data_IF_760265209633
#
_entry.id   IF_760265209633
#
_cell.length_a   1.000
_cell.length_b   1.000
_cell.length_c   1.000
_cell.angle_alpha   90.00
_cell.angle_beta   90.00
_cell.angle_gamma   90.00
#
_symmetry.space_group_name_H-M   'P 1'
#
loop_
_entity.id
_entity.type
_entity.pdbx_description
1 polymer ?
#
# COMPACT_ATOMS: atom_id res chain seq x y z
N UNK A 1 -57.24 -0.55 23.91
CA UNK A 1 -58.15 0.34 25.43
C UNK A 1 -57.45 0.16 26.44
N UNK A 2 -57.88 1.07 27.14
CA UNK A 2 -56.56 0.87 28.09
C UNK A 2 -56.49 1.12 29.48
N UNK A 3 -55.84 0.95 30.17
CA UNK A 3 -55.80 1.53 31.54
C UNK A 3 -54.58 2.94 31.75
N UNK A 4 -54.95 3.78 32.54
CA UNK A 4 -53.92 5.08 32.23
C UNK A 4 -54.07 5.44 33.75
N UNK A 5 -52.96 5.89 34.08
CA UNK A 5 -52.87 7.68 35.06
C UNK A 5 -51.08 7.44 34.85
N UNK A 6 -50.89 8.38 34.33
CA UNK A 6 -50.30 9.76 34.92
C UNK A 6 -49.84 10.13 36.29
N UNK A 7 -48.63 10.87 36.64
CA UNK A 7 -48.40 12.55 35.20
C UNK A 7 -48.18 13.36 36.09
N UNK A 8 -47.22 13.91 35.76
CA UNK A 8 -47.38 15.46 35.53
C UNK A 8 -46.35 16.49 34.66
N UNK A 9 -46.53 17.72 34.11
CA UNK A 9 -45.76 18.73 33.15
C UNK A 9 -45.80 20.10 33.80
N UNK A 10 -44.99 20.40 33.53
CA UNK A 10 -44.53 21.93 33.63
C UNK A 10 -43.78 22.18 32.47
N UNK A 11 -44.17 23.45 31.65
CA UNK A 11 -43.70 24.17 30.62
C UNK A 11 -42.60 25.20 30.61
N UNK A 12 -42.03 25.86 29.48
CA UNK A 12 -41.66 26.81 29.39
C UNK A 12 -41.82 28.13 29.47
N UNK A 13 -41.44 29.33 29.92
CA UNK A 13 -41.11 30.54 29.41
C UNK A 13 -39.96 31.45 30.03
N UNK A 14 -39.57 31.95 28.50
CA UNK A 14 -38.05 32.55 29.30
C UNK A 14 -37.65 34.16 29.65
N UNK A 15 -36.36 34.50 29.67
CA UNK A 15 -35.69 35.69 29.73
C UNK A 15 -35.79 36.59 30.71
N UNK A 16 -34.36 37.29 30.95
CA UNK A 16 -33.84 38.71 31.04
C UNK A 16 -31.82 38.52 30.59
N UNK A 17 -32.01 40.15 30.00
CA UNK A 17 -30.44 40.41 29.47
C UNK A 17 -29.63 41.07 30.83
N UNK A 18 -28.71 41.42 30.79
CA UNK A 18 -28.21 42.56 31.31
C UNK A 18 -26.61 43.12 30.54
N UNK A 19 -26.51 43.70 29.76
CA UNK A 19 -25.17 44.30 29.81
C UNK A 19 -24.25 45.27 30.90
N UNK A 20 -23.10 44.85 30.92
CA UNK A 20 -22.31 45.96 31.19
C UNK A 20 -21.19 46.23 30.19
N UNK A 21 -20.81 47.61 30.73
CA UNK A 21 -19.98 48.17 29.05
C UNK A 21 -18.22 48.22 29.81
N UNK A 22 -17.36 48.57 28.53
CA UNK A 22 -16.25 48.73 28.60
C UNK A 22 -15.96 50.34 29.86
N UNK A 23 -14.28 50.57 29.68
CA UNK A 23 -13.79 51.39 28.95
C UNK A 23 -12.49 50.92 28.58
N UNK A 24 -11.99 50.72 27.47
CA UNK A 24 -10.73 50.91 26.73
C UNK A 24 -9.32 50.64 27.11
N UNK A 25 -8.42 49.34 27.22
CA UNK A 25 -7.00 49.73 27.40
C UNK A 25 -6.55 49.52 25.74
N UNK A 26 -5.58 50.37 25.44
CA UNK A 26 -4.80 49.90 24.02
C UNK A 26 -4.27 48.99 23.37
N UNK A 27 -4.13 48.77 21.91
CA UNK A 27 -3.59 47.61 20.85
C UNK A 27 -2.37 47.56 21.25
N UNK A 28 -1.77 46.56 20.91
CA UNK A 28 -0.53 45.99 20.49
C UNK A 28 -0.47 44.64 19.76
N UNK A 29 0.13 44.33 18.08
CA UNK A 29 0.09 43.15 17.27
C UNK A 29 -0.01 41.54 18.08
N UNK A 30 -0.25 41.12 17.22
CA UNK A 30 -0.03 40.01 17.40
C UNK A 30 1.57 39.53 16.68
N UNK A 31 2.53 38.78 17.58
CA UNK A 31 4.30 38.26 17.23
C UNK A 31 4.34 36.72 17.29
N UNK A 32 5.38 36.76 16.71
CA UNK A 32 5.42 35.10 16.05
C UNK A 32 5.71 34.09 16.77
N UNK A 33 5.36 33.07 17.52
CA UNK A 33 6.00 31.57 18.32
C UNK A 33 7.01 31.33 17.65
N UNK A 34 8.45 32.01 17.96
CA UNK A 34 9.68 31.61 17.41
C UNK A 34 10.11 30.39 18.19
N UNK A 35 10.28 29.24 17.52
CA UNK A 35 10.48 28.23 17.22
C UNK A 35 12.09 27.60 17.81
N UNK A 36 12.39 27.97 18.89
CA UNK A 36 14.12 27.99 18.94
C UNK A 36 14.79 26.73 18.12
N UNK A 37 16.15 27.36 17.58
CA UNK A 37 16.63 26.40 16.99
C UNK A 37 16.91 25.05 17.47
N UNK A 38 16.63 23.69 16.85
CA UNK A 38 16.99 22.35 17.26
C UNK A 38 18.75 22.11 17.46
N UNK A 39 19.18 21.41 18.09
CA UNK A 39 19.96 21.35 18.18
C UNK A 39 20.97 20.49 17.55
N UNK A 40 21.93 20.77 16.84
CA UNK A 40 22.73 20.09 15.92
C UNK A 40 23.17 18.86 16.30
N UNK A 41 23.09 17.82 15.57
CA UNK A 41 23.73 16.56 15.90
C UNK A 41 25.18 16.34 16.54
N UNK A 42 25.58 16.54 17.60
CA UNK A 42 26.98 16.54 18.49
C UNK A 42 27.86 15.24 18.38
N UNK A 43 27.61 14.41 16.98
CA UNK A 43 28.45 13.45 16.80
C UNK A 43 29.70 13.32 16.23
N UNK A 44 31.06 13.51 16.41
CA UNK A 44 32.17 13.99 15.49
C UNK A 44 31.94 13.24 14.44
N UNK A 45 31.98 11.95 13.82
CA UNK A 45 31.75 11.19 13.08
C UNK A 45 30.23 11.44 11.82
N UNK A 46 29.79 12.38 12.05
CA UNK A 46 28.14 12.87 11.31
C UNK A 46 28.97 14.04 10.06
N UNK A 47 29.00 13.81 8.94
CA UNK A 47 29.30 14.62 7.84
C UNK A 47 28.27 14.47 6.76
N UNK A 48 27.41 15.41 6.71
CA UNK A 48 26.38 15.43 5.50
C UNK A 48 27.67 15.60 4.14
N UNK A 49 26.93 14.95 3.37
CA UNK A 49 28.08 15.46 1.52
C UNK A 49 27.74 16.83 0.72
N UNK A 50 26.74 17.51 1.85
CA UNK A 50 26.33 18.73 1.31
C UNK A 50 25.86 19.38 2.10
N UNK A 51 25.14 20.71 1.86
CA UNK A 51 24.60 22.17 2.84
C UNK A 51 22.72 21.28 2.87
N UNK A 52 22.52 20.45 3.99
CA UNK A 52 20.87 20.10 4.17
C UNK A 52 20.34 21.54 4.75
N UNK A 53 19.95 22.21 3.79
CA UNK A 53 18.49 23.88 4.00
C UNK A 53 17.09 23.16 3.97
N UNK A 54 16.78 22.12 4.02
CA UNK A 54 15.28 22.17 3.62
C UNK A 54 14.62 21.63 5.33
N UNK A 55 13.62 22.38 5.50
CA UNK A 55 13.48 21.68 7.07
C UNK A 55 12.74 20.48 7.42
N UNK A 56 11.94 20.14 6.49
CA UNK A 56 11.67 18.79 6.73
C UNK A 56 13.36 17.79 6.93
N UNK A 57 14.18 17.33 6.02
CA UNK A 57 15.25 17.45 5.99
C UNK A 57 16.50 17.56 7.15
N UNK A 58 15.75 18.83 8.01
CA UNK A 58 16.36 19.30 8.91
C UNK A 58 15.43 18.45 10.05
N UNK A 59 14.33 18.53 10.06
CA UNK A 59 13.26 17.85 11.02
C UNK A 59 13.53 16.40 11.24
N UNK A 60 14.10 15.50 10.03
CA UNK A 60 14.07 14.24 10.02
C UNK A 60 15.65 14.00 10.54
N UNK A 61 16.96 14.38 10.57
CA UNK A 61 17.65 14.93 11.01
C UNK A 61 17.60 14.69 12.45
N UNK A 62 17.00 15.64 12.92
CA UNK A 62 17.20 15.44 14.32
C UNK A 62 16.00 15.20 15.53
N UNK A 63 15.70 14.20 14.83
CA UNK A 63 14.42 13.19 15.27
C UNK A 63 14.74 11.86 15.01
N UNK A 64 16.03 11.26 13.94
CA UNK A 64 16.31 9.98 13.21
C UNK A 64 17.15 9.56 14.54
N UNK A 65 16.93 8.11 14.89
CA UNK A 65 17.45 7.89 16.21
C UNK A 65 18.31 7.36 16.04
N UNK A 66 18.89 6.76 15.16
CA UNK A 66 20.40 6.25 14.91
C UNK A 66 21.20 7.10 14.11
N UNK A 67 22.53 7.32 14.32
CA UNK A 67 23.17 7.79 13.15
C UNK A 67 23.68 7.01 11.67
N UNK A 68 23.46 5.93 11.89
CA UNK A 68 23.16 4.96 10.31
C UNK A 68 22.07 5.72 9.72
N UNK A 69 20.34 6.41 10.52
CA UNK A 69 19.67 6.98 9.70
C UNK A 69 19.08 8.25 9.27
N UNK A 70 20.00 9.02 10.35
CA UNK A 70 20.89 10.30 9.39
C UNK A 70 21.54 10.21 8.62
N UNK A 71 22.27 9.55 8.45
CA UNK A 71 23.45 9.14 7.31
C UNK A 71 22.65 8.63 6.19
N UNK A 72 21.77 8.02 6.12
CA UNK A 72 21.09 7.36 4.92
C UNK A 72 20.30 8.49 4.74
N UNK A 73 18.85 9.53 5.87
CA UNK A 73 18.36 11.01 4.96
C UNK A 73 19.80 11.73 4.12
N UNK A 74 20.76 12.21 4.71
CA UNK A 74 21.19 13.07 4.95
C UNK A 74 21.91 12.59 2.60
N UNK A 75 22.42 11.61 3.06
CA UNK A 75 22.74 10.85 1.67
C UNK A 75 21.47 11.09 0.83
N UNK A 76 20.05 10.81 0.97
CA UNK A 76 18.71 10.97 0.06
C UNK A 76 18.67 12.31 0.02
N UNK A 77 18.43 13.36 0.89
CA UNK A 77 18.43 14.53 0.25
C UNK A 77 19.41 15.16 -0.62
N UNK A 78 21.00 14.95 -0.13
CA UNK A 78 21.95 15.27 -1.36
C UNK A 78 21.97 14.89 -2.51
N UNK A 79 21.30 13.98 -2.56
CA UNK A 79 21.23 13.01 -3.97
C UNK A 79 19.97 13.82 -5.00
N UNK A 80 18.95 13.76 -4.14
CA UNK A 80 17.67 14.58 -4.71
C UNK A 80 18.53 15.88 -5.04
N UNK A 81 18.90 17.16 -4.30
CA UNK A 81 19.52 18.31 -4.29
C UNK A 81 20.04 18.65 -5.59
N UNK A 82 21.08 17.75 -5.69
CA UNK A 82 21.72 17.50 -6.89
C UNK A 82 21.20 16.70 -7.78
N UNK A 83 19.63 16.56 -8.34
CA UNK A 83 19.25 15.91 -9.30
C UNK A 83 19.54 14.39 -9.97
N UNK A 84 19.95 14.17 -8.93
CA UNK A 84 20.68 12.52 -9.23
C UNK A 84 19.76 11.71 -8.53
N UNK A 85 18.70 11.88 -7.47
CA UNK A 85 17.95 11.16 -7.05
C UNK A 85 16.74 9.92 -8.11
N UNK A 86 15.76 11.33 -8.29
CA UNK A 86 14.25 11.34 -8.71
C UNK A 86 14.83 11.07 -10.16
N UNK A 87 14.03 10.23 -11.31
CA UNK A 87 13.71 10.21 -12.82
C UNK A 87 13.70 11.54 -12.89
N UNK A 88 13.61 12.42 -13.86
CA UNK A 88 12.75 13.55 -14.41
C UNK A 88 11.95 13.01 -15.45
N UNK A 89 11.96 11.94 -16.39
CA UNK A 89 11.42 11.83 -17.39
C UNK A 89 11.58 10.21 -16.99
N UNK A 90 10.45 9.55 -17.67
CA UNK A 90 10.03 8.34 -18.03
C UNK A 90 9.37 7.51 -19.29
N UNK A 91 9.69 6.70 -19.63
CA UNK A 91 9.22 6.55 -21.23
C UNK A 91 8.12 5.45 -21.38
N UNK A 92 7.16 5.98 -22.42
CA UNK A 92 5.70 6.00 -22.99
C UNK A 92 5.48 5.36 -23.56
N UNK A 93 5.23 3.73 -23.76
CA UNK A 93 5.37 3.19 -25.08
C UNK A 93 3.74 2.42 -25.37
N UNK A 94 2.75 3.54 -25.81
CA UNK A 94 1.54 3.00 -26.02
C UNK A 94 0.67 3.97 -26.58
N UNK A 95 -0.26 3.35 -27.64
CA UNK A 95 -1.27 4.00 -28.43
C UNK A 95 -2.91 3.98 -28.40
N UNK A 96 -2.96 3.66 -27.13
CA UNK A 96 -3.89 3.68 -26.71
C UNK A 96 -4.55 5.48 -26.07
N UNK A 97 -5.24 6.03 -25.97
CA UNK A 97 -5.98 7.19 -25.34
C UNK A 97 -6.40 6.84 -24.10
N UNK A 98 -6.17 7.48 -23.00
CA UNK A 98 -7.19 7.43 -22.11
C UNK A 98 -7.15 6.01 -21.09
N UNK A 99 -8.04 5.67 -20.27
CA UNK A 99 -8.24 4.79 -19.55
C UNK A 99 -8.92 3.51 -20.10
N UNK A 100 -8.75 2.32 -20.46
CA UNK A 100 -9.17 1.32 -20.49
C UNK A 100 -10.12 0.45 -19.44
N UNK A 101 -11.21 1.09 -19.16
CA UNK A 101 -12.47 0.53 -18.29
C UNK A 101 -13.19 -0.41 -19.33
N UNK A 102 -12.61 -1.71 -19.28
CA UNK A 102 -13.55 -2.80 -19.49
C UNK A 102 -14.59 -3.02 -18.37
N UNK A 103 -16.21 -3.50 -18.77
CA UNK A 103 -16.74 -3.59 -17.66
C UNK A 103 -17.58 -4.87 -17.53
N UNK A 104 -17.02 -5.58 -16.51
CA UNK A 104 -17.53 -7.17 -15.95
C UNK A 104 -18.65 -7.02 -16.14
N UNK A 105 -20.06 -7.72 -16.96
CA UNK A 105 -20.86 -7.82 -16.39
C UNK A 105 -20.83 -9.38 -15.84
N UNK A 106 -21.02 -9.76 -14.38
CA UNK A 106 -20.82 -11.15 -13.79
C UNK A 106 -22.24 -11.63 -13.33
N UNK A 107 -22.93 -12.08 -13.88
CA UNK A 107 -24.44 -12.80 -13.47
C UNK A 107 -24.34 -13.80 -12.90
N UNK A 108 -24.44 -14.25 -11.27
CA UNK A 108 -24.65 -15.18 -10.25
C UNK A 108 -25.38 -16.43 -10.71
N UNK A 109 -25.17 -17.07 -11.66
CA UNK A 109 -25.31 -18.50 -12.00
C UNK A 109 -24.59 -19.63 -11.29
N UNK A 110 -24.99 -20.30 -11.55
CA UNK A 110 -24.72 -21.35 -10.73
C UNK A 110 -23.47 -22.22 -11.65
N UNK A 111 -22.30 -22.05 -10.88
CA UNK A 111 -21.07 -22.65 -11.01
C UNK A 111 -20.64 -23.89 -10.97
N UNK A 112 -20.46 -24.74 -12.25
CA UNK A 112 -20.12 -25.75 -12.31
C UNK A 112 -18.68 -25.92 -12.33
N UNK A 113 -18.01 -26.81 -11.50
CA UNK A 113 -16.34 -26.49 -12.06
C UNK A 113 -15.70 -27.99 -12.66
N UNK A 114 -16.73 -28.71 -12.95
CA UNK A 114 -16.20 -30.02 -14.26
C UNK A 114 -16.32 -29.32 -15.42
N UNK A 115 -17.15 -28.20 -15.61
CA UNK A 115 -17.24 -27.40 -17.54
C UNK A 115 -15.93 -26.77 -17.34
N UNK A 116 -15.00 -26.58 -16.65
CA UNK A 116 -13.62 -25.67 -16.72
C UNK A 116 -12.75 -26.24 -17.04
N UNK A 117 -12.15 -26.49 -18.25
CA UNK A 117 -11.58 -27.29 -18.57
C UNK A 117 -9.79 -26.90 -18.12
N UNK A 118 -9.63 -26.02 -17.50
CA UNK A 118 -8.54 -25.42 -17.09
C UNK A 118 -8.51 -24.21 -15.78
N UNK A 119 -8.73 -25.21 -14.20
CA UNK A 119 -9.14 -24.66 -13.27
C UNK A 119 -7.83 -23.29 -13.34
N UNK A 120 -8.13 -22.17 -12.45
CA UNK A 120 -6.60 -21.11 -12.50
C UNK A 120 -5.90 -22.02 -10.98
N UNK A 121 -5.16 -21.64 -10.39
CA UNK A 121 -4.23 -22.22 -9.61
C UNK A 121 -3.80 -20.95 -9.09
N UNK A 122 -4.46 -20.87 -7.68
CA UNK A 122 -4.06 -19.19 -6.53
C UNK A 122 -3.04 -19.32 -5.98
N UNK A 123 -1.80 -18.43 -5.90
CA UNK A 123 -1.02 -17.92 -4.53
C UNK A 123 -1.59 -17.01 -3.94
N UNK A 124 -1.96 -17.26 -2.78
CA UNK A 124 -1.69 -16.49 -1.79
C UNK A 124 -1.27 -16.36 -0.78
N UNK A 125 -0.67 -15.18 -1.10
CA UNK A 125 0.20 -14.19 -0.12
C UNK A 125 -0.04 -13.31 0.78
N UNK A 126 0.40 -14.37 2.21
CA UNK A 126 -0.60 -13.32 3.04
C UNK A 126 0.16 -12.62 3.95
N UNK A 127 0.45 -11.74 4.06
CA UNK A 127 0.69 -10.54 5.17
C UNK A 127 0.08 -10.43 6.42
N UNK A 128 1.00 -10.68 7.19
CA UNK A 128 0.42 -11.18 8.76
C UNK A 128 1.23 -10.64 9.55
N UNK A 129 0.81 -9.78 11.13
CA UNK A 129 1.47 -8.97 11.78
C UNK A 129 0.58 -9.03 13.17
N UNK A 130 1.34 -9.06 13.92
CA UNK A 130 0.61 -8.79 16.01
C UNK A 130 0.60 -10.05 16.49
N UNK A 131 -0.51 -10.77 16.65
CA UNK A 131 -0.68 -12.28 17.80
C UNK A 131 -1.87 -12.75 17.49
N UNK A 132 -2.74 -12.57 16.68
CA UNK A 132 -3.88 -13.09 15.95
C UNK A 132 -4.03 -14.60 15.11
N UNK A 133 -3.62 -15.80 15.92
CA UNK A 133 -2.75 -16.92 15.31
C UNK A 133 -4.20 -17.83 15.18
N UNK A 134 -5.68 -16.91 15.97
CA UNK A 134 -6.67 -18.01 15.36
C UNK A 134 -7.46 -17.09 14.66
N UNK A 135 -7.20 -16.29 14.17
CA UNK A 135 -7.80 -15.57 13.45
C UNK A 135 -7.01 -16.23 11.51
N UNK A 136 -5.56 -16.33 11.53
CA UNK A 136 -4.73 -17.25 10.75
C UNK A 136 -5.69 -17.58 10.66
N UNK A 137 -5.04 -19.05 11.35
CA UNK A 137 -5.79 -20.29 11.45
C UNK A 137 -7.46 -20.65 10.73
N UNK A 138 -8.06 -19.78 11.09
CA UNK A 138 -9.85 -19.38 10.80
C UNK A 138 -9.53 -19.19 9.27
N UNK A 139 -9.15 -17.89 9.28
CA UNK A 139 -8.84 -17.68 7.59
C UNK A 139 -8.18 -18.71 6.77
N UNK A 140 -7.03 -19.62 7.05
CA UNK A 140 -6.99 -20.51 6.35
C UNK A 140 -7.56 -21.55 5.96
N UNK A 141 -7.91 -21.79 7.17
CA UNK A 141 -9.47 -23.30 7.13
C UNK A 141 -10.41 -22.21 5.81
N UNK A 142 -10.66 -20.88 5.86
CA UNK A 142 -11.81 -20.40 4.63
C UNK A 142 -10.91 -20.12 3.42
N UNK A 143 -10.27 -20.61 2.90
CA UNK A 143 -9.20 -20.36 2.08
C UNK A 143 -8.72 -21.27 1.41
N UNK A 144 -8.52 -22.25 2.20
CA UNK A 144 -7.67 -23.67 1.71
C UNK A 144 -8.19 -24.58 0.92
N UNK A 145 -7.29 -24.21 -0.32
CA UNK A 145 -7.83 -25.85 -1.46
C UNK A 145 -6.27 -26.63 -1.77
N UNK A 146 -6.30 -27.82 -1.71
CA UNK A 146 -5.29 -28.50 -2.06
C UNK A 146 -4.17 -28.13 -3.34
N UNK A 147 -5.13 -27.61 -4.58
CA UNK A 147 -4.43 -27.20 -5.69
C UNK A 147 -3.48 -25.74 -5.55
N UNK A 148 -4.41 -24.77 -4.83
CA UNK A 148 -3.78 -23.44 -4.19
C UNK A 148 -2.83 -23.27 -3.80
N UNK A 149 -1.72 -22.24 -3.67
CA UNK A 149 -0.55 -22.49 -2.62
C UNK A 149 -0.54 -21.07 -1.65
N UNK A 150 -0.29 -21.19 -0.45
CA UNK A 150 -0.11 -19.99 0.32
C UNK A 150 1.55 -19.83 0.71
N UNK A 151 1.75 -18.18 0.63
CA UNK A 151 2.92 -17.58 1.12
C UNK A 151 2.82 -16.94 1.98
N UNK A 152 3.61 -17.05 3.46
CA UNK A 152 3.30 -16.30 4.53
C UNK A 152 3.97 -15.18 4.81
N UNK A 153 4.31 -14.10 4.90
CA UNK A 153 5.26 -13.27 5.26
C UNK A 153 5.03 -12.30 6.52
N UNK A 154 5.59 -13.18 7.70
CA UNK A 154 5.22 -12.38 9.30
C UNK A 154 5.92 -11.29 9.59
N UNK A 155 5.71 -10.34 9.49
CA UNK A 155 6.37 -9.13 10.14
C UNK A 155 7.66 -9.49 10.94
N UNK A 156 9.02 -8.82 11.12
CA UNK A 156 10.27 -9.30 11.79
C UNK A 156 9.54 -9.18 13.42
N UNK A 157 9.20 -8.02 13.98
CA UNK A 157 8.44 -7.75 14.80
C UNK A 157 7.27 -8.54 15.73
N UNK A 158 7.25 -9.52 15.19
CA UNK A 158 5.90 -10.64 15.50
C UNK A 158 6.21 -11.87 15.49
N UNK A 159 7.54 -12.00 16.30
CA UNK A 159 8.12 -13.31 16.55
C UNK A 159 7.33 -14.65 17.15
N UNK A 160 6.02 -14.27 18.06
CA UNK A 160 4.78 -15.23 18.73
C UNK A 160 4.09 -15.55 17.61
N UNK A 161 3.73 -14.81 16.28
CA UNK A 161 2.96 -15.44 15.09
C UNK A 161 3.78 -16.21 14.10
N UNK A 162 5.05 -16.07 13.91
CA UNK A 162 5.81 -16.62 13.46
C UNK A 162 6.57 -18.14 13.85
N UNK A 163 6.33 -18.21 14.87
CA UNK A 163 6.35 -19.59 15.19
C UNK A 163 5.37 -20.52 15.23
N UNK A 164 4.11 -19.99 15.18
CA UNK A 164 2.83 -20.68 15.39
C UNK A 164 2.52 -20.96 14.00
N UNK A 165 3.24 -19.76 12.68
CA UNK A 165 2.71 -19.91 11.38
C UNK A 165 3.77 -20.98 10.80
N UNK A 166 5.06 -21.25 11.49
CA UNK A 166 5.93 -22.30 10.81
C UNK A 166 5.16 -24.04 11.17
N UNK A 167 4.74 -24.16 12.34
CA UNK A 167 4.16 -25.18 13.03
C UNK A 167 2.80 -25.35 12.23
N UNK A 168 1.60 -24.18 11.72
CA UNK A 168 0.96 -24.48 11.07
C UNK A 168 1.53 -25.12 9.62
N UNK A 169 2.36 -24.40 9.08
CA UNK A 169 2.62 -24.82 7.77
C UNK A 169 3.40 -26.16 7.46
N UNK A 170 3.83 -26.41 8.43
CA UNK A 170 4.32 -28.38 8.42
C UNK A 170 3.10 -28.98 8.49
N UNK A 171 1.81 -28.83 8.60
CA UNK A 171 0.88 -29.52 8.40
C UNK A 171 0.53 -29.55 7.33
N UNK A 172 0.89 -28.86 5.74
CA UNK A 172 0.67 -28.72 4.73
C UNK A 172 1.59 -28.30 3.56
N UNK A 173 1.31 -29.38 2.50
CA UNK A 173 2.53 -29.58 1.93
C UNK A 173 2.82 -27.83 0.94
N UNK A 174 1.77 -27.34 0.66
CA UNK A 174 1.39 -26.10 -0.47
C UNK A 174 1.56 -24.63 0.74
N UNK A 175 1.75 -25.06 2.17
CA UNK A 175 2.11 -23.11 2.55
C UNK A 175 3.55 -23.80 3.31
N UNK A 176 3.64 -22.23 2.62
CA UNK A 176 5.14 -21.94 3.18
C UNK A 176 5.59 -20.34 3.67
N UNK A 177 6.49 -20.25 4.66
CA UNK A 177 6.74 -19.42 5.07
C UNK A 177 7.65 -18.24 4.53
N UNK A 178 8.16 -17.47 4.83
CA UNK A 178 9.14 -16.31 3.99
C UNK A 178 10.34 -16.97 4.83
N UNK A 179 11.68 -17.25 3.86
CA UNK A 179 12.80 -17.36 5.08
C UNK A 179 13.17 -15.95 5.88
N UNK A 180 13.51 -15.25 5.14
CA UNK A 180 13.76 -13.64 5.17
C UNK A 180 12.68 -12.91 6.07
N UNK A 181 12.34 -12.35 6.70
CA UNK A 181 11.24 -11.52 7.45
C UNK A 181 11.83 -9.55 7.18
N UNK A 182 11.02 -8.66 7.18
CA UNK A 182 10.90 -7.31 6.91
C UNK A 182 10.53 -7.05 8.62
N UNK A 183 10.58 -5.51 8.97
CA UNK A 183 9.95 -5.23 9.23
C UNK A 183 8.37 -4.40 8.26
N UNK A 184 7.59 -4.60 8.16
CA UNK A 184 6.39 -3.54 7.53
C UNK A 184 5.32 -2.75 8.51
N UNK A 185 5.91 -1.50 8.42
CA UNK A 185 5.47 -0.36 8.57
C UNK A 185 3.97 0.43 7.82
N UNK A 186 3.18 0.46 8.48
CA UNK A 186 1.64 1.23 7.42
C UNK A 186 2.82 2.28 7.02
N UNK A 187 2.45 2.40 5.80
CA UNK A 187 2.94 3.44 4.93
C UNK A 187 4.48 3.01 3.89
N UNK A 188 4.84 1.80 4.65
CA UNK A 188 6.66 1.90 4.44
C UNK A 188 6.99 1.54 3.26
N UNK A 189 8.03 1.89 2.19
CA UNK A 189 8.23 1.32 0.87
C UNK A 189 8.57 -0.04 1.03
N UNK A 190 9.19 -0.50 2.62
CA UNK A 190 9.20 -2.21 3.21
C UNK A 190 8.24 -3.18 2.43
N UNK A 191 7.00 -2.05 2.53
CA UNK A 191 5.57 -3.24 2.05
C UNK A 191 5.84 -3.18 0.47
N UNK A 192 6.44 -2.69 -0.53
CA UNK A 192 6.07 -2.89 -2.01
C UNK A 192 7.61 -3.73 -2.15
N UNK A 193 8.77 -3.53 -1.27
CA UNK A 193 10.18 -4.25 -1.09
C UNK A 193 9.80 -5.89 -1.12
N UNK A 194 9.04 -5.82 0.22
CA UNK A 194 8.21 -7.50 0.23
C UNK A 194 7.17 -8.09 -0.59
N UNK A 195 6.66 -7.20 -1.06
CA UNK A 195 6.00 -7.80 -2.31
C UNK A 195 7.06 -8.02 -3.69
N UNK A 196 7.48 -7.35 -4.31
CA UNK A 196 8.43 -7.63 -5.15
C UNK A 196 9.73 -8.81 -4.90
N UNK A 197 9.89 -9.54 -3.36
CA UNK A 197 10.46 -9.68 -3.07
C UNK A 197 9.80 -11.31 -3.30
N UNK A 198 8.49 -11.20 -2.60
CA UNK A 198 7.78 -12.35 -2.50
C UNK A 198 7.25 -13.12 -4.17
N UNK A 199 7.68 -11.80 -4.69
CA UNK A 199 6.80 -12.33 -6.80
C UNK A 199 8.35 -12.79 -7.11
N UNK A 200 9.70 -12.27 -6.87
CA UNK A 200 10.99 -13.12 -7.01
C UNK A 200 10.43 -14.50 -7.01
N UNK A 201 10.42 -14.42 -5.40
CA UNK A 201 10.93 -16.11 -4.89
C UNK A 201 9.94 -16.96 -5.60
N UNK A 202 8.70 -16.67 -5.53
CA UNK A 202 7.59 -17.46 -6.34
C UNK A 202 7.72 -17.69 -7.89
N UNK A 203 8.60 -16.74 -8.68
CA UNK A 203 8.83 -17.38 -10.01
C UNK A 203 10.41 -18.14 -9.81
N UNK A 204 10.95 -18.38 -8.62
CA UNK A 204 12.51 -19.15 -8.40
C UNK A 204 11.86 -20.62 -8.24
N UNK A 205 10.46 -20.48 -7.47
CA UNK A 205 9.44 -22.27 -7.15
C UNK A 205 8.89 -22.61 -8.47
N UNK A 206 9.68 -23.14 -9.55
CA UNK A 206 9.18 -23.79 -10.11
C UNK A 206 8.33 -25.32 -9.81
N UNK A 207 8.47 -25.89 -8.92
CA UNK A 207 6.91 -26.65 -8.37
C UNK A 207 5.52 -26.22 -8.31
N UNK A 208 5.66 -24.83 -7.90
CA UNK A 208 4.51 -23.95 -7.60
C UNK A 208 4.01 -23.47 -8.99
N UNK A 209 3.30 -24.33 -9.82
CA UNK A 209 2.46 -23.61 -11.17
C UNK A 209 1.04 -23.33 -10.77
N UNK A 210 1.67 -21.64 -10.54
CA UNK A 210 -0.14 -20.90 -10.11
C UNK A 210 -0.10 -19.31 -10.97
N UNK A 211 -1.37 -19.60 -11.79
CA UNK A 211 -1.94 -18.37 -12.60
C UNK A 211 -2.04 -17.10 -11.94
N UNK A 212 -2.67 -16.99 -10.76
CA UNK A 212 -2.62 -15.51 -9.98
C UNK A 212 -1.71 -15.58 -8.22
N UNK A 213 -1.41 -14.07 -8.53
CA UNK A 213 -0.94 -14.08 -7.09
C UNK A 213 -2.18 -12.63 -6.74
N UNK A 214 -2.45 -13.33 -5.34
CA UNK A 214 -3.56 -12.53 -4.52
C UNK A 214 -2.86 -12.42 -3.34
N UNK A 215 -3.06 -10.99 -2.66
CA UNK A 215 -2.56 -10.13 -1.22
C UNK A 215 -3.47 -10.10 -0.50
N UNK A 216 -3.77 -11.37 0.90
CA UNK A 216 -4.55 -10.36 1.80
C UNK A 216 -3.82 -10.60 2.83
N UNK A 217 -4.64 -9.97 4.33
CA UNK A 217 -4.33 -9.64 5.30
C UNK A 217 -4.36 -10.83 6.49
N UNK A 218 -4.01 -10.61 7.60
CA UNK A 218 -4.24 -11.27 8.61
C UNK A 218 -6.40 -10.94 8.94
N UNK A 219 -6.36 -9.88 8.66
CA UNK A 219 -7.95 -9.13 9.18
C UNK A 219 -8.97 -9.54 7.99
N UNK A 220 -8.60 -10.10 6.55
CA UNK A 220 -9.08 -10.14 5.59
C UNK A 220 -10.47 -11.55 5.49
N UNK A 221 -11.11 -11.53 4.88
CA UNK A 221 -11.59 -13.18 5.16
C UNK A 221 -12.53 -12.89 3.75
N UNK A 222 -12.95 -14.28 3.02
CA UNK A 222 -13.44 -14.57 2.10
C UNK A 222 -15.32 -14.11 2.12
N UNK A 223 -15.57 -13.22 1.18
CA UNK A 223 -17.40 -13.17 1.26
C UNK A 223 -18.08 -14.22 -0.35
N UNK A 224 -17.40 -14.44 -0.99
CA UNK A 224 -17.81 -15.92 -2.35
C UNK A 224 -16.55 -17.16 -1.96
N UNK A 225 -17.56 -18.47 -2.46
CA UNK A 225 -16.87 -19.22 -2.24
C UNK A 225 -15.49 -19.70 -3.38
N UNK A 226 -14.41 -20.91 -2.81
CA UNK A 226 -13.59 -21.15 -3.44
C UNK A 226 -13.98 -21.22 -5.42
N UNK A 227 -15.02 -21.82 -5.30
CA UNK A 227 -15.35 -22.40 -6.64
C UNK A 227 -16.07 -21.02 -7.36
N UNK A 228 -16.86 -20.25 -6.75
CA UNK A 228 -16.98 -19.25 -7.38
C UNK A 228 -15.91 -18.15 -7.69
N UNK A 229 -14.85 -17.72 -7.00
CA UNK A 229 -13.26 -17.15 -7.41
C UNK A 229 -12.30 -17.75 -8.70
N UNK A 230 -12.57 -19.12 -8.37
CA UNK A 230 -11.88 -20.07 -9.46
C UNK A 230 -12.73 -19.48 -10.56
N UNK A 231 -13.65 -20.24 -10.96
CA UNK A 231 -14.11 -19.98 -11.75
C UNK A 231 -14.61 -18.65 -12.77
N UNK A 232 -14.75 -17.58 -11.72
CA UNK A 232 -14.84 -16.23 -12.52
C UNK A 232 -12.80 -15.39 -13.20
N UNK A 233 -11.59 -16.16 -12.33
CA UNK A 233 -10.60 -16.03 -12.37
C UNK A 233 -10.12 -16.98 -13.55
N UNK A 234 -11.03 -18.05 -13.81
CA UNK A 234 -10.60 -19.19 -15.23
C UNK A 234 -11.39 -18.91 -16.50
N UNK A 235 -12.63 -17.82 -16.62
CA UNK A 235 -13.10 -17.08 -17.04
C UNK A 235 -12.56 -15.84 -17.95
N UNK A 236 -11.59 -15.45 -17.06
CA UNK A 236 -11.33 -14.03 -17.23
C UNK A 236 -9.32 -14.13 -17.00
N UNK A 237 -8.67 -15.41 -17.32
CA UNK A 237 -7.80 -15.55 -17.06
C UNK A 237 -6.63 -15.20 -17.15
N UNK A 238 -6.59 -13.89 -18.65
CA UNK A 238 -5.72 -13.08 -19.04
C UNK A 238 -6.03 -11.49 -18.38
N UNK A 239 -6.82 -11.32 -17.26
CA UNK A 239 -6.94 -10.05 -17.01
C UNK A 239 -5.72 -10.07 -15.69
N UNK A 240 -6.14 -8.62 -15.02
CA UNK A 240 -5.75 -7.82 -13.38
C UNK A 240 -6.64 -7.10 -12.59
N UNK A 241 -6.60 -7.18 -11.77
CA UNK A 241 -7.76 -6.41 -10.57
C UNK A 241 -7.03 -5.99 -9.63
N UNK A 242 -7.15 -4.17 -9.81
CA UNK A 242 -6.57 -3.23 -8.85
C UNK A 242 -7.37 -1.88 -9.37
N UNK A 243 -7.77 -2.07 -8.08
CA UNK A 243 -9.38 -1.05 -7.82
C UNK A 243 -8.33 0.57 -7.97
N UNK A 244 -9.00 1.15 -8.81
CA UNK A 244 -8.83 2.91 -8.74
C UNK A 244 -9.93 3.70 -7.46
N UNK A 245 -8.87 4.61 -7.28
CA UNK A 245 -9.51 5.24 -6.60
C UNK A 245 -11.04 6.55 -7.33
N UNK A 246 -10.90 6.31 -8.80
CA UNK A 246 -11.90 6.79 -9.42
C UNK A 246 -12.45 8.07 -8.78
N UNK A 247 -11.62 9.22 -8.56
CA UNK A 247 -11.78 10.64 -8.34
C UNK A 247 -10.84 11.67 -9.32
N UNK A 248 -10.53 12.72 -8.76
CA UNK A 248 -9.82 13.78 -9.23
C UNK A 248 -8.41 13.54 -9.00
N UNK A 249 -7.71 13.07 -9.98
CA UNK A 249 -6.05 12.92 -9.83
C UNK A 249 -5.24 13.77 -9.34
N UNK A 250 -4.94 14.87 -9.09
CA UNK A 250 -4.76 16.36 -8.71
C UNK A 250 -4.95 16.03 -7.22
N UNK A 251 -5.81 15.77 -6.83
CA UNK A 251 -6.24 15.65 -5.54
C UNK A 251 -5.31 14.43 -4.68
N UNK A 252 -5.59 12.91 -5.38
CA UNK A 252 -5.06 11.54 -5.02
C UNK A 252 -3.96 12.28 -5.35
N UNK A 253 -2.54 13.05 -5.83
CA UNK A 253 -1.45 12.84 -5.45
C UNK A 253 -0.81 13.91 -4.15
N UNK A 254 -1.84 14.56 -4.51
CA UNK A 254 -1.45 15.67 -2.90
C UNK A 254 -1.67 14.42 -1.95
N UNK A 255 -3.57 14.07 -1.39
CA UNK A 255 -3.58 13.25 -0.68
C UNK A 255 -2.54 12.32 -0.40
N UNK A 256 -1.80 11.49 -1.53
CA UNK A 256 -1.03 10.19 -0.92
C UNK A 256 0.87 11.29 -0.74
N UNK A 257 0.73 12.38 -0.71
CA UNK A 257 2.31 12.98 -0.42
C UNK A 257 3.00 12.47 -1.47
N UNK A 258 2.42 12.32 -3.13
CA UNK A 258 3.37 11.73 -3.87
C UNK A 258 4.49 12.90 -5.13
N UNK A 259 3.90 14.20 -4.62
CA UNK A 259 4.53 15.36 -4.40
C UNK A 259 5.68 15.38 -3.62
N UNK A 260 5.54 14.14 -2.38
CA UNK A 260 6.77 14.49 -1.60
C UNK A 260 7.48 13.73 -1.44
N UNK A 261 8.75 13.59 -1.27
CA UNK A 261 10.10 12.40 -0.97
C UNK A 261 10.04 11.93 0.69
N UNK A 262 10.28 10.65 0.40
CA UNK A 262 10.41 9.73 1.89
C UNK A 262 11.31 9.19 1.87
N UNK A 263 11.97 8.90 2.91
CA UNK A 263 13.09 7.82 2.88
C UNK A 263 12.56 6.71 3.85
N UNK A 264 12.58 5.28 4.35
CA UNK A 264 12.59 4.61 5.81
C UNK A 264 13.80 4.03 5.88
N UNK A 265 13.84 4.47 7.20
CA UNK A 265 14.72 4.02 8.30
C UNK A 265 14.78 4.22 9.96
N UNK A 266 15.25 3.44 10.48
CA UNK A 266 14.90 2.97 12.00
C UNK A 266 13.00 3.20 12.18
N UNK A 267 12.83 2.14 11.24
CA UNK A 267 11.38 1.48 11.32
C UNK A 267 10.42 2.94 11.12
N UNK A 268 10.71 3.81 10.68
CA UNK A 268 10.17 5.09 10.46
C UNK A 268 10.12 5.81 8.55
N UNK A 269 9.09 6.35 8.52
CA UNK A 269 8.94 7.06 7.50
C UNK A 269 9.22 8.47 7.60
N UNK A 270 10.63 9.03 7.14
CA UNK A 270 10.60 9.97 7.12
C UNK A 270 10.37 10.79 5.96
N UNK A 271 9.27 11.83 5.70
CA UNK A 271 9.30 13.34 4.90
C UNK A 271 10.55 13.56 4.99
N UNK A 272 11.36 14.14 3.72
CA UNK A 272 12.15 14.89 3.65
C UNK A 272 11.96 16.29 2.59
N UNK A 273 11.25 16.33 1.90
CA UNK A 273 10.96 17.48 1.31
C UNK A 273 10.15 17.17 0.07
N UNK A 274 10.02 18.18 -1.06
CA UNK A 274 9.22 18.19 -2.02
C UNK A 274 9.61 17.26 -3.25
N UNK A 275 9.16 17.07 -4.04
CA UNK A 275 9.63 16.51 -5.52
C UNK A 275 8.77 16.50 -6.64
N UNK A 276 8.78 16.24 -8.14
CA UNK A 276 8.39 16.54 -9.15
C UNK A 276 7.73 14.97 -9.51
N UNK A 277 6.51 15.17 -9.72
CA UNK A 277 6.50 14.02 -10.90
C UNK A 277 6.86 13.61 -11.99
N UNK A 278 7.75 12.39 -12.13
CA UNK A 278 8.28 12.33 -13.41
C UNK A 278 7.50 12.42 -14.67
N UNK A 279 8.15 13.28 -15.74
CA UNK A 279 7.16 13.35 -16.83
C UNK A 279 6.92 12.37 -17.67
N UNK A 280 6.40 11.53 -18.85
CA UNK A 280 5.47 10.82 -19.18
C UNK A 280 4.65 9.99 -18.71
N UNK A 281 4.49 9.85 -17.54
CA UNK A 281 3.76 9.18 -16.70
C UNK A 281 2.10 9.69 -16.05
N UNK A 282 1.43 8.99 -16.29
CA UNK A 282 0.00 9.36 -15.30
C UNK A 282 -0.27 8.60 -14.70
N UNK A 283 0.00 9.26 -13.20
CA UNK A 283 -0.54 8.81 -12.09
C UNK A 283 -1.81 7.94 -12.00
N UNK A 284 -2.05 6.72 -11.20
CA UNK A 284 -3.38 6.17 -10.93
C UNK A 284 -2.91 5.91 -9.26
N UNK A 285 -4.05 4.91 -9.20
CA UNK A 285 -4.02 4.42 -7.33
C UNK A 285 -5.44 4.36 -6.82
N UNK A 286 -5.17 3.93 -5.64
CA UNK A 286 -6.41 2.80 -5.00
C UNK A 286 -5.81 2.26 -3.91
N UNK A 287 -6.27 1.22 -4.17
CA UNK A 287 -6.44 -0.27 -2.97
C UNK A 287 -5.18 -0.71 -3.89
N UNK A 288 -4.44 -1.20 -2.31
CA UNK A 288 -3.44 -1.94 -2.27
C UNK A 288 -3.87 -3.85 -2.69
N UNK A 289 -4.86 -4.08 -2.18
CA UNK A 289 -5.64 -5.43 -2.78
C UNK A 289 -5.36 -5.69 -3.78
N UNK A 290 -4.78 -6.28 -4.66
CA UNK A 290 -4.89 -7.14 -5.69
C UNK A 290 -5.18 -8.15 -6.42
N UNK A 291 -5.80 -9.00 -7.48
CA UNK A 291 -5.14 -9.45 -8.05
C UNK A 291 -4.54 -9.81 -9.64
N UNK A 292 -2.95 -10.24 -9.62
CA UNK A 292 -2.17 -10.06 -10.62
C UNK A 292 -1.99 -11.75 -11.31
N UNK A 293 -2.10 -11.63 -12.75
CA UNK A 293 -1.76 -13.15 -13.46
C UNK A 293 -0.18 -13.18 -13.63
N UNK A 294 0.12 -14.14 -13.28
CA UNK A 294 1.87 -14.80 -13.52
C UNK A 294 2.80 -13.96 -14.31
N UNK A 295 1.82 -13.61 -15.58
CA UNK A 295 2.46 -13.05 -16.98
C UNK A 295 2.92 -11.64 -16.14
N UNK A 296 2.19 -10.83 -15.59
CA UNK A 296 2.33 -9.66 -15.16
C UNK A 296 3.38 -9.42 -14.27
N UNK A 297 3.45 -10.58 -13.22
CA UNK A 297 4.23 -10.79 -12.14
C UNK A 297 6.20 -11.14 -13.00
N UNK A 298 5.93 -11.91 -13.60
CA UNK A 298 7.17 -11.98 -14.55
C UNK A 298 7.93 -11.23 -15.25
N UNK A 299 6.77 -10.68 -15.98
CA UNK A 299 7.63 -9.16 -17.02
C UNK A 299 8.10 -8.13 -16.01
N UNK A 300 7.19 -7.74 -14.25
CA UNK A 300 7.43 -6.88 -13.46
C UNK A 300 8.59 -7.59 -12.63
N UNK A 301 9.19 -8.77 -12.64
CA UNK A 301 10.39 -8.93 -11.97
C UNK A 301 11.47 -8.99 -12.52
N UNK A 302 11.26 -9.79 -14.33
CA UNK A 302 12.33 -10.36 -15.28
C UNK A 302 12.80 -9.18 -16.14
N UNK A 303 11.73 -8.04 -16.53
CA UNK A 303 11.86 -6.93 -17.70
C UNK A 303 13.26 -5.90 -17.41
N UNK A 304 14.05 -5.71 -18.27
CA UNK A 304 14.97 -4.89 -18.32
C UNK A 304 14.65 -3.74 -18.97
N UNK A 305 13.13 -3.18 -19.24
CA UNK A 305 12.86 -2.57 -19.41
C UNK A 305 12.61 -1.06 -18.29
N UNK A 306 13.30 0.32 -18.83
CA UNK A 306 13.83 1.45 -18.08
C UNK A 306 12.27 1.91 -17.35
N UNK A 307 11.08 1.50 -18.32
CA UNK A 307 9.84 2.18 -17.61
C UNK A 307 10.43 1.90 -16.24
N UNK A 308 10.61 -0.02 -15.55
CA UNK A 308 9.89 -0.63 -14.77
C UNK A 308 11.00 -0.15 -13.90
N UNK A 309 12.32 -0.14 -14.13
CA UNK A 309 13.51 0.23 -13.25
C UNK A 309 13.15 1.54 -12.50
N UNK A 310 12.62 2.83 -14.10
CA UNK A 310 12.58 4.15 -13.00
C UNK A 310 11.62 3.68 -12.22
N UNK A 311 10.36 3.30 -12.52
CA UNK A 311 9.25 3.15 -11.64
C UNK A 311 9.53 2.47 -10.48
N UNK A 312 10.48 1.21 -9.93
CA UNK A 312 11.25 0.51 -8.87
C UNK A 312 11.82 1.56 -8.01
N UNK A 313 12.55 2.96 -8.41
CA UNK A 313 13.34 3.57 -8.06
C UNK A 313 12.45 4.69 -7.43
N UNK A 314 11.23 5.10 -8.09
CA UNK A 314 10.71 6.11 -7.34
C UNK A 314 9.77 6.04 -6.68
N UNK A 315 9.40 4.96 -6.52
CA UNK A 315 8.37 3.65 -5.52
C UNK A 315 9.54 3.58 -4.35
N UNK A 316 10.59 3.63 -4.16
CA UNK A 316 11.49 3.10 -2.82
C UNK A 316 11.50 4.42 -2.12
N UNK A 317 11.23 5.43 -2.43
CA UNK A 317 11.51 6.80 -1.91
C UNK A 317 9.83 7.32 -1.68
N UNK A 318 8.55 6.52 -1.56
CA UNK A 318 7.10 7.04 -1.77
C UNK A 318 6.43 6.38 -0.95
N UNK A 319 6.26 7.05 0.04
CA UNK A 319 4.55 6.81 0.87
C UNK A 319 3.64 5.85 0.35
N UNK A 320 2.94 4.91 0.91
CA UNK A 320 2.01 4.02 0.56
C UNK A 320 2.13 3.18 -1.03
N UNK A 321 3.55 3.14 -1.52
CA UNK A 321 3.80 2.93 -2.74
C UNK A 321 2.95 1.71 -3.23
N UNK A 322 2.43 1.01 -2.28
CA UNK A 322 1.37 -0.52 -3.23
C UNK A 322 -0.16 0.02 -3.25
N UNK A 323 -0.54 1.42 -2.98
CA UNK A 323 -1.76 2.04 -3.28
C UNK A 323 -1.85 2.69 -4.85
N UNK A 324 -0.33 2.90 -5.05
CA UNK A 324 0.13 3.58 -6.03
C UNK A 324 0.15 3.11 -7.70
N UNK A 325 -0.02 3.59 -8.56
CA UNK A 325 0.38 3.28 -9.98
C UNK A 325 0.24 3.40 -11.15
N UNK A 326 1.46 4.25 -11.73
CA UNK A 326 1.66 5.10 -12.42
C UNK A 326 1.71 4.26 -14.00
N UNK A 327 0.73 4.97 -14.40
CA UNK A 327 0.34 4.42 -15.93
C UNK A 327 1.42 5.09 -16.84
N UNK A 328 2.84 5.01 -17.26
CA UNK A 328 3.07 5.12 -18.47
C UNK A 328 1.81 4.05 -19.24
N UNK A 329 1.28 4.85 -20.22
CA UNK A 329 0.99 3.65 -21.13
C UNK A 329 1.82 3.26 -22.32
N UNK A 330 2.78 2.05 -22.34
CA UNK A 330 2.54 0.86 -22.14
C UNK A 330 4.29 0.66 -21.94
N UNK A 331 4.49 -0.53 -22.47
CA UNK A 331 3.96 -1.74 -23.35
C UNK A 331 4.27 -2.97 -22.42
N UNK A 332 2.99 -3.93 -22.36
CA UNK A 332 2.24 -4.80 -21.50
C UNK A 332 1.26 -5.66 -22.92
N UNK A 333 2.00 -7.03 -22.96
CA UNK A 333 1.38 -7.40 -23.56
C UNK A 333 -0.14 -7.91 -23.19
N UNK A 334 -1.09 -7.74 -23.88
CA UNK A 334 -2.88 -7.58 -23.94
C UNK A 334 -2.78 -6.66 -22.27
N UNK A 335 -2.14 -6.43 -21.21
CA UNK A 335 -2.31 -6.10 -20.16
C UNK A 335 -3.16 -4.50 -19.52
N UNK A 336 -3.17 -3.82 -21.01
CA UNK A 336 -4.10 -2.59 -21.09
C UNK A 336 -5.38 -2.97 -21.63
N UNK A 337 -5.92 -3.75 -21.74
CA UNK A 337 -7.74 -3.98 -21.53
C UNK A 337 -7.71 -4.36 -20.72
N UNK A 338 -7.65 -4.15 -19.30
CA UNK A 338 -7.26 -5.25 -18.87
C UNK A 338 -6.92 -4.56 -16.94
N UNK A 339 -7.71 -3.55 -16.84
CA UNK A 339 -7.60 -2.69 -15.34
C UNK A 339 -8.70 -3.01 -14.70
N UNK A 340 -9.43 -4.26 -14.61
CA UNK A 340 -10.71 -4.17 -14.46
C UNK A 340 -10.93 -3.59 -12.74
N UNK A 341 -12.37 -2.78 -12.41
CA UNK A 341 -12.61 -2.28 -10.66
C UNK A 341 -12.79 -3.94 -10.32
N UNK A 342 -11.80 -4.21 -9.92
CA UNK A 342 -11.71 -4.97 -8.68
C UNK A 342 -12.94 -5.70 -7.76
N UNK A 343 -13.92 -6.86 -7.83
CA UNK A 343 -14.89 -7.09 -7.35
C UNK A 343 -14.43 -8.26 -6.00
N UNK A 344 -13.33 -8.48 -6.28
CA UNK A 344 -12.83 -9.44 -5.01
C UNK A 344 -12.48 -9.06 -3.81
N UNK A 345 -12.36 -7.67 -3.57
CA UNK A 345 -11.72 -7.00 -2.31
C UNK A 345 -13.18 -5.72 -2.21
N UNK A 346 -13.96 -6.53 -0.94
CA UNK A 346 -15.25 -5.17 -0.18
C UNK A 346 -14.16 -4.67 0.91
N UNK A 347 -14.10 -2.99 0.79
CA UNK A 347 -13.56 -2.26 1.78
C UNK A 347 -14.98 -1.97 2.61
N UNK A 348 -15.04 -2.20 3.98
CA UNK A 348 -15.80 -1.96 4.91
C UNK A 348 -15.47 -0.76 5.74
#
# INVERSE_FOLDING_TARGET
>A
PPRVRAGDSVQHEPSISKNISDPKGESKNSDTGSVGGAPQPTSPDFTPKCEVVGKDALSALARASTQRCQQEIANVVCLHQAGKLMPQSVPRHCHLSGKSNANIQWEDSVVDLALIQKPVKIVYVLVIHGRAVRQLKRLIKAIYHRDHFYYIHVDKRSNYLHRETLQLAQHYPNIRVTPWRMVTIWGGASLLKMYLRCMKDLLEMTEWQWDYFINLSATDYPTRTNAELVAFLSKYREKNYLKSHGRDNARFIKKQGLDRLFHECDDHMWRLGDRQIPEGIVVDGGSDWFALTHKLVEYVMNTQDELVIKLKHFYWYTLLPAEVRSKTSQNWYSSCQVLLRDPTHIHT
#
